data_IF_067837842199
#
_entry.id   IF_067837842199
#
_cell.length_a   1.000
_cell.length_b   1.000
_cell.length_c   1.000
_cell.angle_alpha   90.00
_cell.angle_beta   90.00
_cell.angle_gamma   90.00
#
_symmetry.space_group_name_H-M   'P 1'
#
loop_
_entity.id
_entity.type
_entity.pdbx_description
1 polymer ?
#
# COMPACT_ATOMS: atom_id res chain seq x y z
N UNK A 1 6.20 -11.55 -15.70
CA UNK A 1 5.63 -11.78 -14.99
C UNK A 1 5.25 -12.33 -14.05
N UNK A 2 4.68 -12.26 -12.68
CA UNK A 2 4.73 -12.68 -11.52
C UNK A 2 3.56 -13.70 -11.71
N UNK A 3 3.99 -14.55 -11.15
CA UNK A 3 3.05 -16.08 -11.00
C UNK A 3 1.15 -15.60 -10.57
N UNK A 4 0.15 -15.46 -11.32
CA UNK A 4 -0.87 -15.20 -10.95
C UNK A 4 -1.74 -15.84 -10.10
N UNK A 5 -1.29 -16.80 -9.17
CA UNK A 5 -1.63 -17.27 -8.26
C UNK A 5 -0.71 -17.18 -7.14
N UNK A 6 -0.35 -15.88 -7.06
CA UNK A 6 0.65 -15.16 -5.37
C UNK A 6 -0.05 -14.14 -5.50
N UNK A 7 -0.26 -13.45 -4.07
CA UNK A 7 -0.63 -11.93 -3.82
C UNK A 7 0.68 -11.88 -2.83
N UNK A 8 1.03 -11.04 -3.18
CA UNK A 8 2.42 -10.66 -2.56
C UNK A 8 2.15 -9.67 -1.47
N UNK A 9 2.53 -9.35 -0.45
CA UNK A 9 3.16 -7.95 0.46
C UNK A 9 4.42 -7.96 0.67
N UNK A 10 4.86 -6.90 -0.31
CA UNK A 10 6.68 -6.57 0.74
C UNK A 10 6.24 -5.48 1.33
N UNK A 11 7.32 -5.45 2.12
CA UNK A 11 7.28 -4.44 3.67
C UNK A 11 8.93 -4.49 3.69
N UNK A 12 9.34 -2.81 3.33
CA UNK A 12 10.10 -2.46 4.17
C UNK A 12 10.46 -1.75 5.11
N UNK A 13 11.18 -1.96 6.28
CA UNK A 13 11.36 -1.25 7.61
C UNK A 13 11.97 -0.89 8.37
N UNK A 14 11.83 0.38 9.22
CA UNK A 14 12.66 0.73 10.10
C UNK A 14 12.04 0.56 11.63
N UNK A 15 12.44 -0.48 12.96
CA UNK A 15 12.15 0.08 14.08
C UNK A 15 13.04 0.27 14.94
N UNK A 16 12.59 0.60 16.46
CA UNK A 16 13.83 0.73 17.13
C UNK A 16 14.82 -0.29 17.10
N UNK A 17 14.40 -1.28 17.12
CA UNK A 17 14.97 -2.93 17.56
C UNK A 17 15.57 -3.58 16.03
N UNK A 18 14.74 -2.86 15.44
CA UNK A 18 15.77 -3.81 13.73
C UNK A 18 15.56 -2.43 12.91
N UNK A 19 16.98 -1.74 12.68
CA UNK A 19 17.05 -0.32 11.74
C UNK A 19 16.42 -0.95 10.39
N UNK A 20 17.20 -1.81 10.01
CA UNK A 20 16.50 -2.23 8.54
C UNK A 20 15.94 -3.75 8.04
N UNK A 21 14.89 -3.53 8.20
CA UNK A 21 14.26 -5.04 8.22
C UNK A 21 13.26 -5.21 6.79
N UNK A 22 13.13 -6.33 6.43
CA UNK A 22 12.83 -6.72 4.54
C UNK A 22 11.49 -7.87 4.67
N UNK A 23 10.52 -7.88 4.66
CA UNK A 23 9.78 -9.30 4.13
C UNK A 23 9.12 -9.19 3.17
N UNK A 24 9.02 -10.33 2.47
CA UNK A 24 7.60 -10.29 1.68
C UNK A 24 7.51 -12.11 1.75
N UNK A 25 5.55 -11.48 2.04
CA UNK A 25 4.53 -12.34 2.20
C UNK A 25 3.40 -12.79 1.32
N UNK A 26 2.81 -13.62 1.48
CA UNK A 26 1.94 -13.67 0.35
C UNK A 26 0.77 -15.10 0.62
N UNK A 27 0.15 -15.02 0.10
CA UNK A 27 -1.10 -16.45 -0.16
C UNK A 27 -0.52 -16.66 -1.54
N UNK A 28 0.03 -18.04 -1.62
CA UNK A 28 -0.11 -18.27 -2.93
C UNK A 28 -1.33 -19.67 -3.54
N UNK A 29 -2.15 -20.03 -4.25
CA UNK A 29 -2.96 -20.49 -4.73
C UNK A 29 -2.40 -21.78 -5.28
N UNK A 30 -2.10 -22.81 -4.90
CA UNK A 30 -1.51 -23.89 -5.23
C UNK A 30 -0.62 -24.85 -4.14
N UNK A 31 0.14 -25.82 -4.49
CA UNK A 31 0.98 -26.71 -3.71
C UNK A 31 2.57 -25.52 -3.32
N UNK A 32 2.72 -25.97 -2.28
CA UNK A 32 4.30 -25.84 -1.73
C UNK A 32 5.27 -25.97 -2.64
N UNK A 33 5.05 -27.34 -3.78
CA UNK A 33 6.17 -27.60 -4.62
C UNK A 33 6.10 -26.25 -5.55
N UNK A 34 4.96 -25.93 -6.08
CA UNK A 34 4.78 -24.68 -6.93
C UNK A 34 4.82 -23.78 -6.78
N UNK A 35 4.58 -23.44 -4.97
CA UNK A 35 4.74 -21.95 -4.60
C UNK A 35 6.56 -21.96 -4.83
N UNK A 36 7.71 -22.69 -4.39
CA UNK A 36 8.92 -22.72 -4.54
C UNK A 36 9.27 -22.55 -5.50
N UNK A 37 9.00 -23.12 -6.67
CA UNK A 37 9.15 -22.89 -8.34
C UNK A 37 9.07 -21.78 -8.34
N UNK A 38 7.92 -20.90 -8.35
CA UNK A 38 7.45 -19.71 -8.92
C UNK A 38 8.49 -18.74 -7.90
N UNK A 39 8.62 -19.04 -7.07
CA UNK A 39 9.49 -18.03 -5.84
C UNK A 39 10.92 -17.86 -5.84
N UNK A 40 11.27 -19.10 -6.62
CA UNK A 40 12.69 -19.26 -6.92
C UNK A 40 13.56 -18.30 -7.13
N UNK A 41 13.35 -17.05 -7.79
CA UNK A 41 14.23 -15.82 -8.07
C UNK A 41 14.13 -15.11 -6.50
N UNK A 42 13.17 -15.01 -5.82
CA UNK A 42 13.30 -14.57 -4.84
C UNK A 42 14.05 -15.52 -3.29
N UNK A 43 13.86 -16.58 -3.82
CA UNK A 43 14.92 -17.63 -2.76
C UNK A 43 16.26 -17.23 -3.05
N UNK A 44 16.78 -17.44 -4.51
CA UNK A 44 18.05 -16.71 -4.74
C UNK A 44 18.80 -15.43 -4.37
N UNK A 45 17.79 -14.93 -3.94
CA UNK A 45 18.41 -13.70 -2.91
C UNK A 45 18.99 -13.85 -1.54
N UNK A 46 19.20 -14.95 -1.25
CA UNK A 46 19.61 -15.26 0.28
C UNK A 46 18.85 -14.61 1.19
N UNK A 47 17.08 -14.80 0.96
CA UNK A 47 16.57 -14.51 2.44
C UNK A 47 16.43 -15.72 2.45
N UNK A 48 15.92 -15.16 4.10
CA UNK A 48 15.07 -16.98 4.38
C UNK A 48 13.56 -17.15 4.47
N UNK A 49 13.18 -17.98 3.78
CA UNK A 49 12.26 -18.48 3.49
C UNK A 49 11.40 -19.55 3.85
N UNK A 50 10.16 -19.23 4.32
CA UNK A 50 9.46 -20.34 4.86
C UNK A 50 7.72 -20.81 4.20
N UNK A 51 7.54 -21.71 3.88
CA UNK A 51 6.32 -22.34 3.31
C UNK A 51 5.38 -23.25 4.32
N UNK A 52 4.33 -22.98 4.00
CA UNK A 52 3.55 -23.59 4.76
C UNK A 52 1.89 -23.75 3.85
N UNK A 53 1.37 -25.09 3.59
CA UNK A 53 0.25 -25.25 3.13
C UNK A 53 -0.92 -25.48 4.25
N UNK A 54 -2.10 -24.88 3.89
CA UNK A 54 -3.13 -24.87 4.67
C UNK A 54 -4.59 -24.44 3.97
N UNK A 55 -5.36 -24.29 4.62
CA UNK A 55 -6.28 -23.99 4.16
C UNK A 55 -6.65 -22.26 3.96
N UNK A 56 -7.14 -21.66 3.27
CA UNK A 56 -7.39 -20.32 3.26
C UNK A 56 -8.04 -19.44 4.51
N UNK A 57 -9.04 -20.22 4.94
CA UNK A 57 -9.31 -19.73 6.14
C UNK A 57 -8.29 -19.66 7.55
N UNK A 58 -7.35 -21.08 7.44
CA UNK A 58 -6.25 -20.64 8.21
C UNK A 58 -4.97 -19.68 7.89
N UNK A 59 -4.88 -19.52 6.96
CA UNK A 59 -4.34 -18.15 6.36
C UNK A 59 -4.59 -16.85 6.69
N UNK A 60 -6.03 -16.85 6.20
CA UNK A 60 -6.71 -15.51 7.03
C UNK A 60 -6.40 -15.51 8.37
N UNK A 61 -6.55 -16.27 9.24
CA UNK A 61 -6.74 -16.28 10.41
C UNK A 61 -5.06 -15.99 11.31
N UNK A 62 -4.12 -16.22 10.83
CA UNK A 62 -2.87 -16.33 11.06
C UNK A 62 -2.06 -14.40 10.43
N UNK A 63 -3.26 -14.04 9.39
CA UNK A 63 -2.89 -12.71 8.93
C UNK A 63 -3.81 -11.30 10.16
N UNK A 64 -4.86 -11.91 10.43
CA UNK A 64 -5.88 -10.87 11.60
C UNK A 64 -5.03 -11.36 12.27
N UNK A 65 -4.28 -12.63 13.42
CA UNK A 65 -3.79 -12.40 14.66
C UNK A 65 -2.36 -11.52 14.52
N UNK A 66 -1.80 -10.79 13.40
CA UNK A 66 -1.01 -9.95 13.36
C UNK A 66 -1.71 -8.90 13.15
N UNK A 67 -3.09 -8.51 13.08
CA UNK A 67 -2.92 -7.14 13.81
C UNK A 67 -3.32 -6.58 15.06
N UNK A 68 -2.80 -5.75 15.80
CA UNK A 68 -3.78 -5.62 17.15
C UNK A 68 -4.51 -4.61 17.18
N UNK A 69 -5.42 -5.12 18.23
CA UNK A 69 -7.22 -4.18 18.91
C UNK A 69 -6.76 -2.95 18.03
N UNK A 70 -5.97 -1.67 17.83
CA UNK A 70 -5.91 -0.67 17.45
C UNK A 70 -3.94 -0.31 17.14
N UNK A 71 -4.22 0.97 16.36
CA UNK A 71 -2.71 1.22 16.23
C UNK A 71 -2.76 2.91 16.11
N UNK A 72 -1.81 3.74 16.74
CA UNK A 72 -1.70 5.13 15.83
C UNK A 72 -0.84 5.33 14.92
N UNK A 73 -1.64 5.80 13.60
CA UNK A 73 -0.36 5.77 12.61
C UNK A 73 -1.18 6.84 12.07
N UNK A 74 0.02 7.24 10.83
CA UNK A 74 -0.53 8.39 9.44
C UNK A 74 0.21 7.45 8.36
N UNK A 75 -0.53 7.42 7.51
CA UNK A 75 -0.10 7.21 5.82
C UNK A 75 -0.61 6.99 4.63
N UNK A 76 0.50 7.05 3.74
CA UNK A 76 -0.89 7.17 2.31
C UNK A 76 -0.25 6.58 1.69
N UNK A 77 -1.50 6.21 0.44
CA UNK A 77 -0.93 5.20 -0.59
C UNK A 77 -1.15 6.46 -1.99
N UNK A 78 0.24 5.66 -2.56
CA UNK A 78 0.11 5.68 -4.56
C UNK A 78 0.08 4.11 -5.34
N UNK A 79 0.11 4.69 -6.44
CA UNK A 79 0.14 3.50 -7.51
C UNK A 79 1.80 3.64 -7.98
N UNK A 80 2.00 2.46 -8.14
CA UNK A 80 3.66 2.15 -9.02
C UNK A 80 3.13 1.84 -10.19
N UNK A 81 2.76 2.34 -11.57
CA UNK A 81 2.78 2.20 -12.94
C UNK A 81 3.97 1.25 -13.57
N UNK A 82 4.71 1.30 -13.19
CA UNK A 82 6.18 0.62 -13.93
C UNK A 82 7.62 0.40 -12.68
N UNK A 83 8.54 -0.29 -13.02
CA UNK A 83 9.12 -0.49 -12.00
C UNK A 83 9.88 0.63 -11.86
N UNK A 84 10.43 0.84 -10.41
CA UNK A 84 11.20 1.54 -10.01
C UNK A 84 12.90 1.38 -11.05
N UNK A 85 13.19 2.50 -10.89
CA UNK A 85 14.67 2.44 -11.20
C UNK A 85 15.61 2.17 -10.08
N UNK A 86 16.84 1.23 -10.49
CA UNK A 86 17.81 1.73 -9.12
C UNK A 86 17.79 3.16 -8.13
N UNK A 87 17.32 4.01 -8.76
CA UNK A 87 17.71 5.33 -7.96
C UNK A 87 16.66 5.49 -7.35
N UNK A 88 15.67 5.25 -7.72
CA UNK A 88 14.18 5.32 -6.99
C UNK A 88 13.74 4.33 -5.68
N UNK A 89 14.23 3.08 -6.66
CA UNK A 89 14.33 2.25 -5.45
C UNK A 89 15.25 2.60 -3.95
N UNK A 90 16.66 3.01 -4.08
CA UNK A 90 17.17 3.84 -3.42
C UNK A 90 16.37 4.71 -2.36
N UNK A 91 15.97 5.59 -3.13
CA UNK A 91 15.16 6.97 -2.95
C UNK A 91 13.78 6.26 -1.94
N UNK A 92 13.15 5.45 -2.34
CA UNK A 92 12.20 4.84 -1.50
C UNK A 92 13.16 4.23 -0.57
N UNK A 93 13.88 3.12 -0.07
CA UNK A 93 14.28 2.78 0.77
C UNK A 93 14.82 3.94 2.15
N UNK A 94 15.34 5.06 1.61
CA UNK A 94 15.69 6.27 2.11
C UNK A 94 14.66 7.01 3.22
N UNK A 95 12.96 6.62 2.64
CA UNK A 95 12.12 7.33 3.30
C UNK A 95 12.10 6.81 5.08
N UNK A 96 12.67 5.80 4.83
CA UNK A 96 12.57 5.10 6.18
C UNK A 96 14.18 4.85 6.89
N UNK A 97 15.16 5.91 6.91
CA UNK A 97 16.54 5.34 7.18
C UNK A 97 16.59 6.26 8.54
N UNK A 98 15.52 7.07 8.91
CA UNK A 98 15.74 7.39 10.31
C UNK A 98 14.26 7.63 10.77
N UNK A 99 13.85 7.52 12.43
CA UNK A 99 12.23 7.59 12.90
C UNK A 99 11.81 9.07 13.13
N UNK A 100 10.86 9.13 13.45
CA UNK A 100 10.35 10.61 14.28
C UNK A 100 10.84 10.31 15.74
N UNK A 101 10.73 11.24 16.75
CA UNK A 101 10.44 11.18 17.85
C UNK A 101 9.19 10.58 18.35
N UNK A 102 9.44 9.36 18.89
CA UNK A 102 8.60 9.02 19.90
C UNK A 102 7.39 7.94 18.42
N UNK A 103 8.08 7.77 17.68
CA UNK A 103 7.63 7.08 16.25
C UNK A 103 8.30 5.49 16.83
N UNK A 104 7.45 4.45 17.19
CA UNK A 104 8.01 3.00 17.20
C UNK A 104 8.13 2.12 15.90
N UNK A 105 7.60 3.13 14.80
CA UNK A 105 8.47 2.17 13.24
C UNK A 105 8.19 3.04 12.26
N UNK A 106 9.08 3.01 10.71
CA UNK A 106 8.48 3.57 9.79
C UNK A 106 8.59 2.57 8.54
N UNK A 107 7.52 2.30 8.06
CA UNK A 107 7.18 1.20 7.04
C UNK A 107 6.73 1.58 5.66
N UNK A 108 7.22 1.40 4.72
CA UNK A 108 7.28 0.90 3.30
C UNK A 108 6.55 0.03 2.96
N UNK A 109 5.28 -0.41 2.58
CA UNK A 109 4.73 -1.96 2.25
C UNK A 109 4.18 -1.36 0.45
N UNK A 110 4.24 -2.45 -0.19
CA UNK A 110 4.08 -2.58 -1.62
C UNK A 110 3.06 -3.78 -1.97
N UNK A 111 1.90 -3.35 -2.08
CA UNK A 111 0.72 -4.54 -2.13
C UNK A 111 0.68 -5.22 -3.67
N UNK A 112 0.60 -6.56 -3.78
CA UNK A 112 0.88 -6.35 -5.97
C UNK A 112 -0.34 -6.47 -5.97
N UNK A 113 -0.19 -5.83 -7.26
CA UNK A 113 -1.33 -6.17 -8.32
C UNK A 113 -1.20 -6.20 -9.36
N UNK A 114 -1.58 -5.90 -10.75
CA UNK A 114 -1.97 -6.81 -11.85
C UNK A 114 -2.78 -7.79 -11.74
N UNK A 115 -2.48 -9.32 -12.33
CA UNK A 115 -3.16 -10.36 -12.41
C UNK A 115 -4.65 -9.73 -13.12
N UNK A 116 -5.73 -10.71 -12.62
CA UNK A 116 -7.06 -10.69 -12.85
C UNK A 116 -7.40 -9.07 -12.40
N UNK A 117 -6.96 -8.17 -12.04
CA UNK A 117 -7.03 -6.84 -11.24
C UNK A 117 -6.87 -6.17 -12.66
N UNK A 118 -6.19 -6.39 -13.58
CA UNK A 118 -5.74 -5.32 -14.39
C UNK A 118 -6.28 -6.15 -16.01
N UNK A 119 -7.46 -7.26 -15.94
CA UNK A 119 -7.99 -7.58 -17.00
C UNK A 119 -8.79 -6.95 -17.51
N UNK A 120 -10.01 -6.31 -16.20
CA UNK A 120 -11.12 -5.09 -16.80
C UNK A 120 -9.90 -3.39 -17.18
N UNK A 121 -11.04 -2.67 -18.36
CA UNK A 121 -10.13 -1.49 -18.36
C UNK A 121 -10.59 -0.46 -17.32
N UNK A 122 -9.57 0.40 -17.01
CA UNK A 122 -10.00 1.63 -15.90
C UNK A 122 -11.29 2.31 -15.80
N UNK A 123 -12.21 2.05 -17.18
CA UNK A 123 -13.77 3.01 -17.07
C UNK A 123 -14.56 1.99 -17.15
N UNK A 124 -14.38 0.53 -16.33
CA UNK A 124 -15.77 -0.30 -16.59
C UNK A 124 -15.81 -0.63 -15.02
N UNK A 125 -15.59 0.37 -13.79
CA UNK A 125 -15.71 0.59 -12.21
C UNK A 125 -15.01 2.02 -11.76
N UNK A 126 -15.39 1.96 -11.36
CA UNK A 126 -14.80 3.17 -10.51
C UNK A 126 -13.46 3.10 -9.92
N UNK A 127 -12.77 1.98 -9.74
CA UNK A 127 -11.17 1.81 -9.60
C UNK A 127 -10.61 2.01 -10.70
N UNK A 128 -9.88 2.94 -10.77
CA UNK A 128 -9.28 3.39 -12.02
C UNK A 128 -7.77 3.07 -12.46
N UNK A 129 -7.05 2.83 -10.89
CA UNK A 129 -5.31 2.36 -11.38
C UNK A 129 -5.42 0.52 -11.65
N UNK A 130 -6.07 0.06 -12.64
CA UNK A 130 -5.87 -1.56 -12.96
C UNK A 130 -4.94 -1.68 -13.10
N UNK A 131 -4.25 -0.66 -14.05
CA UNK A 131 -2.72 -1.42 -14.45
C UNK A 131 -1.83 -0.82 -13.47
N UNK A 132 -1.76 -0.49 -12.80
CA UNK A 132 -0.82 -0.53 -11.44
C UNK A 132 0.27 -1.93 -11.17
N UNK A 133 1.33 -1.94 -10.90
CA UNK A 133 1.45 -3.02 -10.81
C UNK A 133 1.56 -3.32 -9.17
N UNK A 134 1.86 -2.32 -8.28
CA UNK A 134 1.49 -2.55 -7.16
C UNK A 134 0.61 -1.03 -6.40
N UNK A 135 0.09 -1.10 -5.43
CA UNK A 135 -0.13 0.19 -4.50
C UNK A 135 1.22 0.04 -3.44
N UNK A 136 2.06 1.37 -3.17
CA UNK A 136 2.52 1.49 -2.78
C UNK A 136 2.45 2.74 -1.31
N UNK A 137 2.59 2.43 -0.37
CA UNK A 137 2.18 3.16 1.03
C UNK A 137 3.45 3.36 1.65
N UNK A 138 3.84 4.73 2.52
CA UNK A 138 4.66 4.96 3.67
C UNK A 138 3.57 4.94 4.69
N UNK A 139 4.10 4.74 5.83
CA UNK A 139 3.33 4.90 6.85
C UNK A 139 4.46 5.28 8.55
N UNK A 140 3.91 5.63 9.55
CA UNK A 140 4.88 5.71 10.24
C UNK A 140 3.74 5.47 11.87
N UNK A 141 4.14 4.85 12.77
CA UNK A 141 3.28 4.30 13.99
C UNK A 141 4.03 5.07 15.62
N UNK A 142 3.04 5.40 16.13
CA UNK A 142 3.61 5.59 17.44
C UNK A 142 2.19 5.17 18.67
N UNK A 143 2.59 5.04 20.08
CA UNK A 143 2.15 4.97 21.10
C UNK A 143 1.33 6.11 21.66
N UNK A 144 2.29 6.90 22.03
CA UNK A 144 1.77 7.70 22.70
C UNK A 144 1.20 9.11 22.35
N UNK A 145 -0.27 9.52 22.50
CA UNK A 145 -0.55 10.77 21.38
C UNK A 145 0.35 12.08 21.58
N UNK A 146 1.35 12.59 22.20
CA UNK A 146 2.23 13.59 22.18
C UNK A 146 3.06 13.45 21.19
N UNK A 147 3.05 12.15 20.69
CA UNK A 147 4.12 11.93 19.16
C UNK A 147 3.65 12.02 18.08
N UNK A 148 2.08 12.53 18.12
CA UNK A 148 1.86 12.57 17.17
C UNK A 148 2.38 13.69 15.75
N UNK A 149 2.46 15.38 16.91
CA UNK A 149 3.13 16.13 15.67
C UNK A 149 4.25 15.85 14.93
N UNK A 150 5.08 15.31 15.67
CA UNK A 150 6.38 15.08 15.60
C UNK A 150 6.55 14.18 14.03
N UNK A 151 5.53 12.70 14.47
CA UNK A 151 5.88 11.93 13.35
C UNK A 151 4.31 12.19 11.78
N UNK A 152 3.72 13.47 11.29
CA UNK A 152 3.26 14.29 11.09
C UNK A 152 4.26 15.00 10.37
N UNK A 153 5.20 15.88 11.08
CA UNK A 153 6.41 16.34 10.49
C UNK A 153 7.28 15.86 9.84
N UNK A 154 7.67 14.44 10.14
CA UNK A 154 8.29 13.54 9.96
C UNK A 154 7.97 13.15 7.97
N UNK A 155 6.64 12.64 8.80
CA UNK A 155 5.98 12.00 7.58
C UNK A 155 5.92 12.96 5.91
N UNK A 156 5.37 14.03 6.46
CA UNK A 156 4.52 15.38 5.33
C UNK A 156 5.78 15.10 4.57
N UNK A 157 7.00 15.39 4.47
CA UNK A 157 8.37 15.73 3.46
C UNK A 157 8.73 14.52 2.82
N UNK A 158 8.35 13.18 3.31
CA UNK A 158 8.58 12.00 2.81
C UNK A 158 7.85 11.53 2.08
N UNK A 159 6.57 11.67 2.20
CA UNK A 159 5.32 11.40 1.15
C UNK A 159 5.35 12.29 0.17
N UNK A 160 5.96 13.72 0.14
CA UNK A 160 6.10 14.27 -1.06
C UNK A 160 7.03 13.34 -2.08
N UNK A 161 8.53 12.94 -1.51
CA UNK A 161 9.01 12.42 -2.17
C UNK A 161 8.21 11.11 -2.73
N UNK A 162 8.16 10.23 -2.45
CA UNK A 162 7.08 9.24 -2.61
C UNK A 162 5.97 9.51 -3.70
N UNK A 163 5.16 10.59 -3.62
CA UNK A 163 4.29 11.00 -4.52
C UNK A 163 5.36 11.37 -5.61
N UNK A 164 6.70 12.34 -5.89
CA UNK A 164 7.00 12.45 -7.07
C UNK A 164 7.52 10.77 -8.09
N UNK A 165 7.78 10.22 -7.33
CA UNK A 165 7.87 9.09 -8.00
C UNK A 165 6.85 7.97 -8.78
N UNK A 166 5.68 8.51 -8.44
CA UNK A 166 4.64 7.21 -8.19
C UNK A 166 3.42 8.22 -8.72
N UNK A 167 1.98 7.80 -8.89
CA UNK A 167 0.78 8.40 -9.44
C UNK A 167 -0.05 8.23 -8.33
N UNK A 168 -1.61 9.11 -8.48
CA UNK A 168 -2.42 8.66 -8.17
C UNK A 168 -2.39 7.94 -6.72
N UNK A 169 -3.30 8.14 -5.89
CA UNK A 169 -3.81 7.22 -4.46
C UNK A 169 -4.79 6.67 -4.75
N UNK A 170 -4.35 5.54 -3.37
CA UNK A 170 -5.47 4.54 -2.96
C UNK A 170 -6.45 5.28 -2.42
N UNK A 171 -7.72 5.15 -2.39
CA UNK A 171 -8.39 5.82 -1.29
C UNK A 171 -8.74 5.06 0.07
N UNK A 172 -8.53 3.62 0.13
CA UNK A 172 -8.48 3.09 1.55
C UNK A 172 -7.30 3.56 2.52
N UNK A 173 -6.05 4.14 1.63
CA UNK A 173 -5.04 5.07 2.23
C UNK A 173 -4.95 6.47 1.85
N UNK A 174 -6.26 7.15 2.58
CA UNK A 174 -6.59 8.23 2.32
C UNK A 174 -5.32 9.23 2.80
N UNK A 175 -5.25 10.57 2.53
CA UNK A 175 -4.48 11.47 2.89
C UNK A 175 -5.12 12.86 2.71
N UNK A 176 -5.42 13.53 3.73
CA UNK A 176 -6.27 14.66 3.44
C UNK A 176 -5.25 15.96 3.26
N UNK A 177 -3.73 15.86 3.00
CA UNK A 177 -3.28 16.59 1.90
C UNK A 177 -3.13 16.66 0.58
N UNK A 178 -3.90 15.48 0.32
CA UNK A 178 -4.23 15.55 -1.21
C UNK A 178 -5.03 16.41 -1.43
N UNK A 179 -4.83 17.56 -2.42
CA UNK A 179 -6.35 18.87 -2.57
C UNK A 179 -6.77 18.27 -3.90
N UNK A 180 -6.39 17.80 -5.06
CA UNK A 180 -6.84 17.35 -5.80
C UNK A 180 -7.53 15.51 -5.57
N UNK A 181 -7.75 15.24 -4.69
CA UNK A 181 -7.93 14.16 -4.19
C UNK A 181 -9.39 12.82 -5.46
N UNK A 182 -10.10 13.79 -5.66
CA UNK A 182 -10.95 13.20 -6.83
C UNK A 182 -10.23 12.97 -8.05
N UNK A 183 -8.99 13.32 -8.92
CA UNK A 183 -8.20 12.76 -9.75
C UNK A 183 -7.68 11.81 -9.19
N UNK A 184 -6.98 12.04 -8.19
CA UNK A 184 -5.91 11.32 -7.38
C UNK A 184 -6.40 10.13 -7.34
N UNK A 185 -7.60 9.69 -6.94
CA UNK A 185 -8.52 8.54 -6.23
C UNK A 185 -9.02 7.66 -7.43
N UNK A 186 -9.67 8.93 -8.52
CA UNK A 186 -10.77 8.21 -9.02
C UNK A 186 -10.41 7.94 -10.83
N UNK A 187 -9.00 9.50 -10.81
CA UNK A 187 -8.08 9.60 -12.16
C UNK A 187 -9.39 10.07 -13.40
N UNK A 188 -9.57 9.21 -14.61
CA UNK A 188 -10.72 10.16 -14.98
C UNK A 188 -12.45 9.38 -14.95
N UNK A 189 -12.25 8.73 -13.63
CA UNK A 189 -13.89 8.39 -13.27
C UNK A 189 -14.32 9.47 -12.70
N UNK A 190 -13.55 10.77 -12.30
CA UNK A 190 -13.87 11.40 -11.17
C UNK A 190 -15.39 12.54 -11.49
N UNK A 191 -15.35 12.63 -12.63
CA UNK A 191 -16.54 13.43 -13.45
C UNK A 191 -17.46 12.49 -13.47
N UNK A 192 -17.59 11.12 -13.85
CA UNK A 192 -18.70 10.20 -14.04
C UNK A 192 -19.19 10.39 -12.89
N UNK A 193 -18.19 10.23 -10.94
CA UNK A 193 -18.61 9.70 -9.77
C UNK A 193 -19.63 10.72 -9.71
N UNK A 194 -19.02 11.92 -9.84
CA UNK A 194 -19.79 13.20 -9.49
C UNK A 194 -21.08 13.32 -10.07
N UNK A 195 -21.39 13.31 -11.24
CA UNK A 195 -22.75 12.90 -12.00
C UNK A 195 -23.74 11.77 -11.85
N UNK A 196 -23.09 10.92 -11.20
CA UNK A 196 -23.63 9.41 -10.14
C UNK A 196 -24.06 9.86 -8.48
N UNK A 197 -23.59 10.73 -8.25
CA UNK A 197 -23.63 11.37 -6.60
C UNK A 197 -24.28 12.01 -6.76
N UNK A 198 -24.29 13.41 -7.51
CA UNK A 198 -25.69 14.49 -7.56
C UNK A 198 -26.98 14.26 -7.91
N UNK A 199 -26.72 12.57 -8.82
CA UNK A 199 -28.15 11.97 -9.02
C UNK A 199 -28.61 11.08 -7.62
N UNK A 200 -27.80 10.51 -7.28
CA UNK A 200 -28.20 9.63 -6.07
C UNK A 200 -28.20 10.34 -4.77
N UNK A 201 -27.18 11.24 -4.11
CA UNK A 201 -27.15 11.77 -3.26
C UNK A 201 -27.39 13.49 -3.16
N UNK A 202 -28.27 13.97 -3.72
CA UNK A 202 -28.39 15.73 -3.97
C UNK A 202 -28.15 16.07 -3.28
N UNK A 203 -29.00 15.93 -2.13
CA UNK A 203 -28.35 16.61 -0.72
C UNK A 203 -27.15 16.64 -0.04
N UNK A 204 -26.07 15.60 -0.64
CA UNK A 204 -24.78 15.49 0.23
C UNK A 204 -25.16 15.29 1.10
N UNK A 205 -26.03 14.44 1.58
CA UNK A 205 -26.28 13.71 2.49
C UNK A 205 -24.71 13.34 3.36
N UNK A 206 -23.98 12.04 2.55
CA UNK A 206 -22.90 11.38 2.92
C UNK A 206 -21.99 12.27 2.30
N UNK A 207 -21.42 13.30 3.46
CA UNK A 207 -20.24 14.22 2.63
C UNK A 207 -19.02 13.87 4.31
N UNK A 208 -17.98 13.61 3.72
CA UNK A 208 -16.77 13.62 4.28
C UNK A 208 -15.68 14.26 3.93
N UNK A 209 -14.32 14.77 4.10
CA UNK A 209 -13.47 15.86 3.85
C UNK A 209 -13.52 15.46 2.35
N UNK A 210 -13.05 14.14 2.19
CA UNK A 210 -12.60 13.52 0.91
C UNK A 210 -14.05 12.88 -0.14
N UNK A 211 -14.88 13.18 0.08
CA UNK A 211 -16.18 12.30 0.07
C UNK A 211 -16.33 12.82 -1.86
N UNK A 212 -16.70 12.03 -2.12
CA UNK A 212 -16.88 12.71 -4.24
C UNK A 212 -18.02 13.71 -4.30
N UNK A 213 -17.56 14.73 -4.62
CA UNK A 213 -17.86 15.91 -4.99
C UNK A 213 -18.99 15.69 -6.08
#
# INVERSE_FOLDING_TARGET
MGDRRFTPIARIYHTPEEPRGLYLRGIYFGSEAQARESLATFQSLGLSSFFQEMTFLQAIRIVEDGYPPYERFTTGGRFALTPFSSQDSRRIVSLIDDLANGSIGGFVSLYGLGGAVSELCPNETAFYYRGALNIITLSTNWEDPAAKPANLAWFTPRYKILRDITCGSYVNFPNLENQDYMHAYYGCNADRLSEIKARTDPENLFCFPQSIR
#
